data_IF_373187740981
#
_entry.id   IF_373187740981
#
_cell.length_a   1.000
_cell.length_b   1.000
_cell.length_c   1.000
_cell.angle_alpha   90.00
_cell.angle_beta   90.00
_cell.angle_gamma   90.00
#
_symmetry.space_group_name_H-M   'P 1'
#
loop_
_entity.id
_entity.type
_entity.pdbx_description
1 polymer ?
#
# COMPACT_ATOMS: atom_id res chain seq x y z
N UNK A 1 21.01 -31.46 -3.33
CA UNK A 1 20.54 -29.79 -3.10
C UNK A 1 19.23 -28.85 -3.78
N UNK A 2 18.92 -28.31 -2.95
CA UNK A 2 17.29 -27.83 -3.59
C UNK A 2 16.67 -27.27 -1.86
N UNK A 3 17.11 -27.01 -0.97
CA UNK A 3 16.29 -26.47 0.49
C UNK A 3 17.18 -25.65 0.56
N UNK A 4 18.32 -24.96 0.27
CA UNK A 4 18.88 -23.63 0.74
C UNK A 4 18.55 -22.84 -0.32
N UNK A 5 18.17 -23.51 -1.04
CA UNK A 5 17.78 -22.01 -2.27
C UNK A 5 16.32 -21.83 -2.07
N UNK A 6 15.03 -22.33 -1.78
CA UNK A 6 13.98 -22.50 -1.43
C UNK A 6 13.90 -21.42 -0.08
N UNK A 7 14.95 -21.51 0.68
CA UNK A 7 14.71 -20.64 2.34
C UNK A 7 15.74 -19.46 2.07
N UNK A 8 16.57 -19.36 0.89
CA UNK A 8 17.15 -18.21 0.28
C UNK A 8 16.22 -17.13 -0.12
N UNK A 9 15.54 -17.59 -0.89
CA UNK A 9 14.38 -17.09 -1.75
C UNK A 9 13.15 -16.56 -0.99
N UNK A 10 12.82 -16.94 0.15
CA UNK A 10 11.95 -16.48 1.17
C UNK A 10 12.40 -15.41 2.12
N UNK A 11 13.79 -14.95 2.12
CA UNK A 11 14.40 -14.08 2.96
C UNK A 11 15.27 -12.87 1.50
N UNK A 12 14.64 -13.23 0.51
CA UNK A 12 14.94 -12.05 -0.45
C UNK A 12 13.80 -11.25 -1.25
N UNK A 13 12.79 -11.12 -0.29
CA UNK A 13 11.84 -9.99 -0.53
C UNK A 13 11.12 -9.32 0.72
N UNK A 14 11.12 -7.71 0.16
CA UNK A 14 10.22 -7.32 1.27
C UNK A 14 9.22 -6.74 0.55
N UNK A 15 8.56 -6.19 2.01
CA UNK A 15 7.13 -5.57 1.76
C UNK A 15 7.35 -4.10 1.79
N UNK A 16 6.43 -3.28 1.05
CA UNK A 16 6.74 -1.98 0.66
C UNK A 16 7.14 -1.20 1.39
N UNK A 17 6.97 -1.42 3.20
CA UNK A 17 7.40 -1.02 4.10
C UNK A 17 8.66 -0.81 4.48
N UNK A 18 9.17 -2.39 4.45
CA UNK A 18 10.65 -2.69 4.64
C UNK A 18 11.80 -2.14 3.19
N UNK A 19 11.42 -1.98 2.05
CA UNK A 19 11.66 -1.53 1.38
C UNK A 19 12.13 -0.05 1.35
N UNK A 20 11.15 0.83 1.84
CA UNK A 20 10.90 2.08 2.41
C UNK A 20 11.54 2.27 3.21
N UNK A 21 12.29 1.58 4.17
CA UNK A 21 12.99 1.62 5.41
C UNK A 21 14.70 1.28 4.78
N UNK A 22 14.76 1.08 4.09
CA UNK A 22 16.12 0.16 3.40
C UNK A 22 16.52 1.35 2.31
N UNK A 23 15.33 2.28 1.81
CA UNK A 23 15.51 3.33 0.47
C UNK A 23 15.72 4.75 1.27
N UNK A 24 14.93 4.39 2.53
CA UNK A 24 15.16 6.10 3.62
C UNK A 24 14.36 7.01 2.82
N UNK A 25 13.12 5.93 1.84
CA UNK A 25 11.58 7.02 1.02
C UNK A 25 10.47 6.54 1.90
N UNK A 26 9.28 7.46 1.50
CA UNK A 26 7.99 6.99 2.28
C UNK A 26 7.56 5.25 1.57
N UNK A 27 6.88 4.56 2.18
CA UNK A 27 6.14 4.00 1.45
C UNK A 27 5.49 4.30 0.27
N UNK A 28 4.94 5.42 0.43
CA UNK A 28 4.21 5.63 -0.84
C UNK A 28 4.78 6.18 -2.06
N UNK A 29 5.96 6.77 -2.20
CA UNK A 29 7.21 6.72 -3.13
C UNK A 29 7.78 5.50 -3.94
N UNK A 30 7.73 4.08 -2.68
CA UNK A 30 8.17 3.06 -3.27
C UNK A 30 6.78 2.44 -4.14
N UNK A 31 5.55 2.57 -3.70
CA UNK A 31 4.70 2.60 -4.69
C UNK A 31 4.57 3.57 -5.63
N UNK A 32 4.87 4.58 -5.83
CA UNK A 32 5.27 4.99 -6.71
C UNK A 32 6.12 4.72 -8.24
N UNK A 33 7.43 4.25 -7.58
CA UNK A 33 8.13 3.54 -8.23
C UNK A 33 7.96 2.57 -9.26
N UNK A 34 6.89 1.65 -7.90
CA UNK A 34 6.46 0.52 -8.75
C UNK A 34 5.67 0.69 -9.78
N UNK A 35 4.66 1.19 -9.71
CA UNK A 35 3.55 2.31 -10.72
C UNK A 35 4.40 2.44 -12.16
N UNK A 36 5.12 3.09 -11.52
CA UNK A 36 6.25 3.78 -13.28
C UNK A 36 7.10 2.86 -13.71
N UNK A 37 7.44 1.27 -12.40
CA UNK A 37 8.66 0.60 -13.44
C UNK A 37 9.55 0.82 -13.19
N UNK A 38 9.85 1.63 -12.26
CA UNK A 38 11.38 1.75 -11.71
C UNK A 38 11.98 0.76 -10.75
N UNK A 39 11.29 0.35 -10.15
CA UNK A 39 11.28 -0.40 -9.08
C UNK A 39 10.72 -2.20 -9.55
N UNK A 40 11.00 -3.13 -9.75
CA UNK A 40 10.53 -4.76 -9.73
C UNK A 40 9.37 -4.67 -8.54
N UNK A 41 8.42 -5.21 -9.05
CA UNK A 41 7.47 -5.57 -7.84
C UNK A 41 6.75 -6.78 -8.27
N UNK A 42 6.41 -8.02 -7.39
CA UNK A 42 5.46 -8.78 -7.63
C UNK A 42 4.31 -8.49 -6.57
N UNK A 43 2.99 -8.35 -7.30
CA UNK A 43 1.24 -8.33 -6.62
C UNK A 43 1.17 -9.82 -5.65
N UNK A 44 1.17 -10.08 -4.30
CA UNK A 44 0.29 -10.95 -4.10
C UNK A 44 -0.39 -11.54 -4.65
N UNK A 45 -0.17 -12.91 -4.66
CA UNK A 45 -1.38 -13.64 -5.17
C UNK A 45 -2.72 -13.61 -4.39
N UNK A 46 -2.63 -13.60 -3.37
CA UNK A 46 -3.64 -13.29 -2.31
C UNK A 46 -4.63 -12.37 -2.82
N UNK A 47 -5.79 -12.86 -3.93
CA UNK A 47 -6.60 -11.81 -4.05
C UNK A 47 -7.81 -12.13 -2.92
N UNK A 48 -8.29 -11.70 -2.05
CA UNK A 48 -8.88 -11.30 -1.43
C UNK A 48 -10.00 -10.26 -1.57
N UNK A 49 -11.00 -10.64 -2.08
CA UNK A 49 -12.40 -10.04 -2.76
C UNK A 49 -11.98 -9.13 -3.60
N UNK A 50 -11.54 -9.61 -4.68
CA UNK A 50 -11.11 -8.68 -5.78
C UNK A 50 -10.37 -7.36 -5.55
N UNK A 51 -9.36 -7.34 -4.60
CA UNK A 51 -8.37 -6.52 -4.25
C UNK A 51 -6.57 -7.20 -4.57
N UNK A 52 -6.06 -6.62 -5.16
CA UNK A 52 -4.75 -7.17 -5.36
C UNK A 52 -4.09 -7.35 -4.08
N UNK A 53 -3.18 -8.31 -4.38
CA UNK A 53 -2.41 -8.27 -3.19
C UNK A 53 -1.35 -7.11 -2.54
N UNK A 54 -1.09 -7.69 -1.24
CA UNK A 54 -0.07 -6.60 -1.21
C UNK A 54 1.16 -6.54 -1.77
N UNK A 55 2.40 -5.38 -2.21
CA UNK A 55 3.14 -5.59 -3.18
C UNK A 55 4.24 -6.19 -2.67
N UNK A 56 5.29 -7.55 -3.03
CA UNK A 56 6.27 -7.77 -2.70
C UNK A 56 7.54 -7.82 -3.61
N UNK A 57 8.92 -6.99 -3.26
CA UNK A 57 9.75 -6.55 -3.80
C UNK A 57 10.97 -7.49 -3.94
N UNK A 58 11.74 -7.71 -4.58
CA UNK A 58 12.95 -8.29 -4.91
C UNK A 58 13.90 -7.50 -3.97
N UNK A 59 14.67 -8.07 -2.88
CA UNK A 59 15.92 -7.64 -2.35
C UNK A 59 16.87 -6.81 -3.52
N UNK A 60 16.90 -8.12 -4.24
CA UNK A 60 17.71 -7.43 -5.33
C UNK A 60 17.19 -6.06 -6.08
N UNK A 61 16.26 -6.47 -6.44
CA UNK A 61 15.40 -4.67 -7.08
C UNK A 61 16.00 -4.02 -6.44
N UNK A 62 15.39 -4.38 -4.88
CA UNK A 62 15.14 -2.68 -3.95
C UNK A 62 16.84 -2.29 -3.52
N UNK A 63 18.19 -3.18 -3.71
CA UNK A 63 19.29 -2.82 -3.71
C UNK A 63 19.98 -2.17 -4.92
N UNK A 64 19.16 -2.13 -5.89
CA UNK A 64 19.68 -1.87 -7.02
C UNK A 64 19.20 -0.13 -7.65
N UNK A 65 18.32 0.35 -6.21
CA UNK A 65 17.92 1.47 -6.70
C UNK A 65 19.62 2.29 -6.42
N UNK A 66 19.52 3.26 -6.84
CA UNK A 66 20.80 3.86 -6.64
C UNK A 66 19.96 4.94 -5.27
N UNK A 67 20.54 4.79 -3.95
CA UNK A 67 20.38 5.80 -2.91
C UNK A 67 20.02 7.05 -3.18
N UNK A 68 18.57 7.75 -3.39
CA UNK A 68 18.49 9.04 -4.05
C UNK A 68 19.23 9.72 -2.38
N UNK A 69 20.48 10.05 -2.82
CA UNK A 69 20.90 11.75 -1.91
C UNK A 69 19.47 12.71 -2.07
N UNK A 70 19.26 13.24 -1.85
CA UNK A 70 17.94 13.72 -1.61
C UNK A 70 17.33 14.45 -2.80
N UNK A 71 16.15 13.84 -3.08
CA UNK A 71 15.73 14.72 -4.66
C UNK A 71 15.08 16.25 -4.42
N UNK A 72 16.59 17.10 -4.69
CA UNK A 72 16.53 18.41 -5.29
C UNK A 72 17.23 18.76 -6.36
N UNK A 73 17.32 18.46 -7.31
CA UNK A 73 17.95 18.71 -8.65
C UNK A 73 16.77 18.79 -10.07
N UNK A 74 16.38 19.47 -10.03
CA UNK A 74 16.05 19.42 -11.37
C UNK A 74 15.45 18.95 -12.61
N UNK A 75 14.90 18.03 -12.69
CA UNK A 75 14.15 17.03 -13.81
C UNK A 75 13.55 18.40 -14.93
N UNK A 76 14.53 19.11 -15.61
CA UNK A 76 13.94 20.08 -16.62
C UNK A 76 13.86 19.49 -17.84
N UNK A 77 12.29 18.94 -18.08
CA UNK A 77 12.26 18.12 -19.60
C UNK A 77 12.33 19.31 -20.70
N UNK A 78 13.68 18.90 -21.27
CA UNK A 78 13.97 19.83 -22.54
C UNK A 78 12.77 19.78 -23.53
N UNK A 79 11.78 20.48 -24.02
CA UNK A 79 11.24 20.59 -24.85
C UNK A 79 11.72 20.70 -25.99
N UNK A 80 12.02 19.89 -26.88
CA UNK A 80 12.92 20.32 -28.19
C UNK A 80 12.07 21.25 -28.99
N UNK A 81 12.33 22.43 -29.35
CA UNK A 81 11.88 23.34 -30.18
C UNK A 81 11.46 22.91 -31.64
N UNK A 82 10.02 22.25 -31.96
CA UNK A 82 9.70 22.39 -32.69
C UNK A 82 9.25 23.50 -33.99
N UNK A 83 9.27 23.66 -34.64
CA UNK A 83 9.04 25.19 -35.52
C UNK A 83 7.04 25.27 -35.38
N UNK A 84 6.73 25.77 -34.30
CA UNK A 84 5.20 26.17 -34.41
C UNK A 84 4.84 27.50 -35.85
N UNK A 85 4.32 26.68 -36.85
CA UNK A 85 3.73 27.57 -38.03
C UNK A 85 2.01 27.95 -37.86
N UNK A 86 2.39 29.18 -37.59
CA UNK A 86 1.21 30.11 -37.25
C UNK A 86 -0.04 30.20 -38.11
N UNK A 87 -0.90 29.68 -38.50
CA UNK A 87 -2.06 30.37 -39.74
C UNK A 87 -2.86 31.29 -39.31
N UNK A 88 -2.15 32.20 -40.50
CA UNK A 88 -2.74 33.93 -40.42
C UNK A 88 -4.45 33.40 -40.68
N UNK A 89 -5.00 34.37 -39.70
CA UNK A 89 -6.54 35.20 -39.99
C UNK A 89 -7.67 35.00 -38.85
N UNK A 90 -8.54 35.99 -39.25
CA UNK A 90 -8.52 37.55 -39.99
C UNK A 90 -8.41 38.89 -38.75
N UNK A 91 -7.92 39.93 -39.03
CA UNK A 91 -8.06 41.13 -38.81
C UNK A 91 -9.49 41.35 -37.40
N UNK A 92 -8.61 41.45 -36.74
CA UNK A 92 -9.59 42.33 -35.74
C UNK A 92 -8.60 43.79 -35.17
N UNK A 93 -9.41 44.47 -34.94
CA UNK A 93 -8.88 46.05 -34.79
C UNK A 93 -7.83 45.45 -33.15
N UNK A 94 -6.63 46.35 -33.49
CA UNK A 94 -5.47 46.00 -31.93
C UNK A 94 -4.15 44.86 -33.07
N UNK A 95 -3.51 45.66 -32.88
CA UNK A 95 -1.93 45.17 -33.73
C UNK A 95 -1.82 44.33 -32.99
N UNK A 96 -0.79 42.82 -33.58
CA UNK A 96 -0.56 41.35 -32.83
C UNK A 96 0.28 41.66 -32.03
N UNK A 97 -0.25 41.32 -30.68
CA UNK A 97 0.07 41.83 -28.84
C UNK A 97 1.88 41.84 -29.33
N UNK A 98 2.82 42.66 -28.58
CA UNK A 98 4.03 43.31 -29.16
C UNK A 98 4.10 41.17 -28.26
N UNK A 99 5.41 41.23 -28.62
CA UNK A 99 6.17 39.82 -27.79
C UNK A 99 6.28 39.85 -26.23
N UNK A 100 6.44 41.18 -25.83
CA UNK A 100 6.34 41.01 -24.76
C UNK A 100 4.78 40.51 -23.73
N UNK A 101 4.10 41.25 -24.61
CA UNK A 101 2.66 40.56 -23.94
C UNK A 101 2.29 39.10 -24.20
N UNK A 102 2.62 38.62 -24.94
CA UNK A 102 2.26 37.08 -25.13
C UNK A 102 3.59 36.71 -24.14
N UNK A 103 4.86 36.30 -23.77
CA UNK A 103 6.11 36.27 -22.86
C UNK A 103 5.18 36.13 -21.53
N UNK A 104 4.47 37.57 -20.90
CA UNK A 104 3.85 38.10 -20.25
C UNK A 104 2.84 36.65 -20.09
N UNK A 105 1.97 36.91 -20.83
CA UNK A 105 0.81 35.40 -20.51
C UNK A 105 1.24 34.18 -20.28
N UNK A 106 2.69 33.61 -20.70
CA UNK A 106 3.10 32.52 -21.04
C UNK A 106 3.96 32.33 -19.91
N UNK A 107 4.13 33.17 -19.16
CA UNK A 107 4.92 33.50 -17.67
C UNK A 107 3.86 33.03 -16.55
N UNK A 108 2.97 33.93 -16.66
CA UNK A 108 1.63 33.61 -16.07
C UNK A 108 1.03 32.14 -15.83
N UNK A 109 1.06 32.03 -17.25
CA UNK A 109 0.46 30.38 -17.23
C UNK A 109 1.52 29.00 -16.61
N UNK A 110 2.87 29.62 -17.00
CA UNK A 110 3.71 28.41 -16.12
C UNK A 110 4.12 28.75 -15.20
N UNK A 111 3.44 29.90 -13.76
CA UNK A 111 3.60 30.36 -12.47
C UNK A 111 2.36 29.33 -12.01
N UNK A 112 0.91 29.40 -12.74
CA UNK A 112 -0.07 29.22 -12.49
C UNK A 112 0.12 27.53 -12.58
N UNK A 113 0.76 27.13 -13.39
CA UNK A 113 0.70 25.47 -13.69
C UNK A 113 1.73 25.10 -12.31
N UNK A 114 3.10 25.73 -11.88
CA UNK A 114 3.75 25.18 -11.00
C UNK A 114 3.07 25.41 -9.86
N UNK A 115 2.33 26.53 -9.56
CA UNK A 115 1.28 26.82 -8.30
C UNK A 115 0.17 24.83 -8.06
N UNK A 116 -0.48 24.61 -9.20
CA UNK A 116 -1.23 23.95 -9.23
C UNK A 116 0.15 22.34 -8.97
N UNK A 117 0.65 22.50 -9.71
CA UNK A 117 1.86 21.14 -9.85
C UNK A 117 1.93 20.80 -7.98
N UNK A 118 2.75 22.55 -7.33
CA UNK A 118 3.10 22.38 -5.99
C UNK A 118 1.92 21.65 -4.95
N UNK A 119 0.35 22.69 -5.27
CA UNK A 119 -0.66 22.18 -4.43
C UNK A 119 -1.31 20.32 -4.68
N UNK A 120 -1.01 19.77 -5.91
CA UNK A 120 -1.23 18.48 -6.13
C UNK A 120 -0.04 17.30 -5.16
N UNK A 121 1.18 17.84 -5.31
CA UNK A 121 2.28 17.18 -4.49
C UNK A 121 2.14 17.17 -3.25
N UNK A 122 1.71 17.76 -1.98
CA UNK A 122 0.95 18.20 -1.23
C UNK A 122 -0.17 17.80 -1.33
N UNK A 123 -1.18 17.46 -1.69
CA UNK A 123 -2.36 16.85 -1.56
C UNK A 123 -2.38 15.52 -1.68
N UNK A 124 -0.82 14.77 -2.52
CA UNK A 124 -0.55 13.97 -2.47
C UNK A 124 0.35 13.34 -1.46
N UNK A 125 0.66 13.88 -1.05
CA UNK A 125 1.56 13.77 0.70
C UNK A 125 0.33 13.34 1.76
N UNK A 126 -0.36 14.53 2.01
CA UNK A 126 -1.57 14.15 2.54
C UNK A 126 -2.67 12.76 2.35
N UNK A 127 -2.80 12.63 1.10
CA UNK A 127 -3.70 11.28 1.40
C UNK A 127 -2.55 10.66 1.07
N UNK A 128 -0.84 10.13 1.06
CA UNK A 128 -0.30 9.10 1.31
C UNK A 128 -0.45 9.00 2.90
N UNK A 129 -0.26 9.89 3.31
CA UNK A 129 -0.03 9.67 5.25
C UNK A 129 -1.44 9.21 5.68
N UNK A 130 -2.69 9.46 5.19
CA UNK A 130 -3.61 8.46 5.11
C UNK A 130 -4.11 7.72 5.01
N UNK A 131 -3.64 7.17 3.79
CA UNK A 131 -3.50 5.46 3.50
C UNK A 131 -2.51 4.96 4.37
N UNK A 132 -1.43 5.30 4.53
CA UNK A 132 -0.43 4.46 5.90
C UNK A 132 -1.22 4.65 7.03
N UNK A 133 -1.74 5.26 7.47
CA UNK A 133 -2.74 5.44 8.74
C UNK A 133 -3.86 4.04 8.68
N UNK A 134 -5.01 4.41 7.49
CA UNK A 134 -5.60 2.95 7.58
C UNK A 134 -4.89 1.75 7.29
N UNK A 135 -3.74 1.34 6.69
CA UNK A 135 -3.02 0.45 6.08
C UNK A 135 -2.88 -0.36 7.45
N UNK A 136 -2.40 0.53 8.46
CA UNK A 136 -2.05 0.24 9.85
C UNK A 136 -2.56 -0.29 10.28
N UNK A 137 -3.93 0.14 10.46
CA UNK A 137 -5.50 -0.03 11.38
C UNK A 137 -5.75 -1.39 11.23
N UNK A 138 -5.78 -1.54 9.54
CA UNK A 138 -6.03 -2.73 8.74
C UNK A 138 -4.80 -4.21 9.30
N UNK A 139 -3.78 -3.59 9.76
CA UNK A 139 -2.97 -4.84 9.90
C UNK A 139 -3.30 -4.97 11.34
N UNK A 140 -3.61 -4.00 12.12
CA UNK A 140 -3.71 -4.16 13.61
C UNK A 140 -5.23 -5.19 13.92
N UNK A 141 -6.06 -4.30 13.09
CA UNK A 141 -7.61 -5.30 13.09
C UNK A 141 -7.64 -6.86 12.94
N UNK A 142 -6.58 -7.09 11.68
CA UNK A 142 -6.25 -8.62 11.32
C UNK A 142 -5.74 -9.28 12.91
N UNK A 143 -4.70 -8.64 13.24
CA UNK A 143 -4.09 -9.32 14.16
C UNK A 143 -5.24 -9.50 15.43
N UNK A 144 -5.76 -8.65 15.77
CA UNK A 144 -6.77 -8.72 16.85
C UNK A 144 -8.04 -9.55 16.49
N UNK A 145 -8.32 -9.82 15.24
CA UNK A 145 -9.15 -10.75 14.84
C UNK A 145 -8.69 -12.38 15.11
N UNK A 146 -7.21 -12.69 14.74
CA UNK A 146 -6.59 -13.86 14.79
C UNK A 146 -6.48 -13.99 16.04
N UNK A 147 -6.12 -13.38 16.94
CA UNK A 147 -6.24 -13.08 18.70
C UNK A 147 -7.18 -13.75 18.81
N UNK A 148 -8.73 -13.13 18.79
CA UNK A 148 -9.56 -13.43 18.78
C UNK A 148 -10.46 -14.93 18.85
N UNK A 149 -10.28 -14.98 17.19
CA UNK A 149 -9.99 -16.38 17.41
C UNK A 149 -9.52 -17.70 17.91
N UNK A 150 -8.03 -17.23 17.77
CA UNK A 150 -7.70 -18.14 18.71
C UNK A 150 -8.01 -18.70 20.47
N UNK A 151 -8.24 -17.42 21.11
CA UNK A 151 -9.12 -17.61 22.20
C UNK A 151 -10.65 -17.83 22.13
N UNK A 152 -11.17 -17.89 21.23
CA UNK A 152 -12.42 -18.43 20.74
C UNK A 152 -12.05 -19.99 21.08
N UNK A 153 -11.24 -20.08 20.24
CA UNK A 153 -10.87 -21.79 20.16
C UNK A 153 -10.35 -22.78 21.50
N UNK A 154 -9.28 -21.73 22.22
CA UNK A 154 -9.35 -22.41 23.16
C UNK A 154 -10.19 -22.52 24.08
N UNK A 155 -11.49 -21.52 24.09
CA UNK A 155 -12.28 -21.91 25.13
C UNK A 155 -13.60 -23.17 24.36
N UNK A 156 -13.22 -23.17 23.20
CA UNK A 156 -14.38 -24.45 22.78
C UNK A 156 -13.13 -25.81 23.26
N UNK A 157 -12.75 -25.76 23.38
CA UNK A 157 -11.89 -26.68 23.43
C UNK A 157 -11.43 -27.03 25.10
N UNK A 158 -11.40 -25.95 26.00
CA UNK A 158 -11.39 -26.21 27.16
C UNK A 158 -13.22 -26.66 27.33
N UNK A 159 -14.26 -26.13 27.11
CA UNK A 159 -15.73 -26.55 27.27
C UNK A 159 -15.91 -27.83 26.70
N UNK A 160 -15.03 -28.68 25.65
CA UNK A 160 -15.14 -29.64 25.06
C UNK A 160 -14.54 -30.96 26.07
N UNK A 161 -13.89 -30.32 26.53
CA UNK A 161 -12.72 -31.12 27.62
C UNK A 161 -13.54 -31.34 28.91
N UNK A 162 -14.07 -30.68 29.13
CA UNK A 162 -15.10 -30.11 30.58
C UNK A 162 -16.25 -31.34 30.59
N UNK A 163 -16.74 -31.20 29.31
CA UNK A 163 -17.99 -32.12 28.67
C UNK A 163 -17.89 -33.71 28.67
N UNK A 164 -16.74 -33.79 27.69
CA UNK A 164 -15.74 -35.28 28.19
C UNK A 164 -15.47 -35.71 29.28
N UNK A 165 -14.89 -34.97 30.30
CA UNK A 165 -15.19 -35.16 31.85
C UNK A 165 -16.46 -35.30 32.44
N UNK A 166 -17.19 -34.56 32.23
CA UNK A 166 -18.68 -35.27 32.76
C UNK A 166 -19.48 -36.12 32.37
N UNK A 167 -19.58 -36.43 30.71
CA UNK A 167 -20.33 -37.72 30.54
C UNK A 167 -19.64 -39.30 31.25
N UNK A 168 -18.42 -39.50 32.36
CA UNK A 168 -18.92 -40.63 32.15
C UNK A 168 -19.08 -40.72 33.94
N UNK A 169 -19.81 -39.62 34.07
CA UNK A 169 -20.89 -39.47 35.44
C UNK A 169 -22.02 -39.87 35.64
N UNK A 170 -22.73 -39.64 33.94
CA UNK A 170 -24.32 -40.20 33.78
C UNK A 170 -23.90 -41.29 33.76
N UNK A 171 -23.66 -41.85 32.95
CA UNK A 171 -23.53 -44.03 32.86
C UNK A 171 -23.82 -44.50 34.16
N UNK A 172 -23.60 -43.52 35.67
CA UNK A 172 -24.13 -43.68 36.40
C UNK A 172 -25.83 -43.53 37.12
N UNK A 173 -26.73 -44.44 36.84
CA UNK A 173 -28.60 -43.93 36.53
C UNK A 173 -29.09 -42.80 37.62
N UNK A 174 -29.28 -41.96 37.87
CA UNK A 174 -30.06 -40.70 38.23
C UNK A 174 -30.00 -40.99 40.05
N UNK A 175 -28.99 -40.57 40.58
CA UNK A 175 -29.03 -40.87 42.44
C UNK A 175 -30.13 -40.59 42.74
N UNK A 176 -30.95 -39.64 42.34
CA UNK A 176 -32.95 -39.42 42.48
C UNK A 176 -33.57 -39.96 42.53
N UNK A 177 -33.35 -41.32 41.44
CA UNK A 177 -34.21 -42.29 41.29
C UNK A 177 -34.43 -43.43 42.83
N UNK A 178 -33.50 -43.56 42.97
CA UNK A 178 -32.74 -44.02 44.87
C UNK A 178 -33.60 -43.69 45.89
N UNK A 179 -34.31 -41.96 45.52
CA UNK A 179 -34.22 -41.41 46.79
C UNK A 179 -35.96 -41.31 47.05
N UNK A 180 -36.47 -41.07 45.60
CA UNK A 180 -38.02 -40.97 45.44
C UNK A 180 -38.85 -42.46 45.07
N UNK A 181 -38.19 -43.58 45.82
CA UNK A 181 -39.07 -45.02 45.54
C UNK A 181 -39.13 -45.45 44.15
N UNK A 182 -38.69 -46.45 43.81
CA UNK A 182 -39.47 -46.92 42.74
C UNK A 182 -39.05 -48.48 43.17
N UNK A 183 -40.53 -49.22 43.09
CA UNK A 183 -40.39 -50.79 43.23
C UNK A 183 -39.33 -52.09 42.20
#
# INVERSE_FOLDING_TARGET
MGKNARMRRERDRYSVYEAARVLGVSPARVRQMLRAGEIEGQRGEQRVEGVLGPWTLPASAVHAVPRAAGGDAEDTVAIPAGEITVPEGPTSEGGPPAPSETSERLSEGVQELREKAEALIVGLDSLEGRLEAAEVEQLALKEALRLAEERSEQLRARLEEERTRAEPREQRGPTWRRWLGGE
#
